data_IF_492016855438
#
_entry.id   IF_492016855438
#
_cell.length_a   1.000
_cell.length_b   1.000
_cell.length_c   1.000
_cell.angle_alpha   90.00
_cell.angle_beta   90.00
_cell.angle_gamma   90.00
#
_symmetry.space_group_name_H-M   'P 1'
#
loop_
_entity.id
_entity.type
_entity.pdbx_description
1 polymer ?
#
# COMPACT_ATOMS: atom_id res chain seq x y z
N UNK A 1 0.04 11.22 29.89
CA UNK A 1 -0.11 12.65 28.50
C UNK A 1 0.17 13.86 29.55
N UNK A 2 1.52 14.66 28.34
CA UNK A 2 1.42 15.75 29.23
C UNK A 2 0.95 17.38 28.34
N UNK A 3 1.11 18.63 28.58
CA UNK A 3 0.98 19.99 27.70
C UNK A 3 2.53 20.35 27.29
N UNK A 4 2.51 20.52 26.09
CA UNK A 4 3.87 20.92 25.33
C UNK A 4 3.17 22.15 24.52
N UNK A 5 4.41 22.95 25.16
CA UNK A 5 4.11 24.27 24.55
C UNK A 5 5.40 24.53 23.03
N UNK A 6 5.59 24.85 22.01
CA UNK A 6 6.05 24.58 21.22
C UNK A 6 6.25 25.84 20.33
N UNK A 7 7.27 26.53 19.51
CA UNK A 7 7.52 27.78 19.11
C UNK A 7 7.90 27.97 17.73
N UNK A 8 7.19 29.04 16.76
CA UNK A 8 7.28 28.47 15.42
C UNK A 8 8.79 29.77 15.15
N UNK A 9 8.95 29.97 13.84
CA UNK A 9 9.94 30.70 13.69
C UNK A 9 9.65 32.24 14.01
N UNK A 10 8.48 32.42 14.40
CA UNK A 10 7.87 33.96 13.97
C UNK A 10 7.58 34.26 15.78
N UNK A 11 7.90 32.70 16.41
CA UNK A 11 8.12 33.33 17.81
C UNK A 11 6.52 33.26 18.68
N UNK A 12 5.62 32.81 17.62
CA UNK A 12 4.28 32.30 17.93
C UNK A 12 4.50 31.16 19.17
N UNK A 13 3.53 31.02 20.30
CA UNK A 13 3.51 29.78 20.88
C UNK A 13 2.55 28.82 20.74
N UNK A 14 2.01 27.55 20.36
CA UNK A 14 1.55 26.76 20.31
C UNK A 14 1.27 25.60 20.97
N UNK A 15 -0.12 25.37 21.84
CA UNK A 15 -0.40 24.46 23.09
C UNK A 15 -0.68 22.92 22.40
N UNK A 16 0.03 22.27 22.60
CA UNK A 16 -0.33 20.83 22.16
C UNK A 16 -0.65 19.84 23.34
N UNK A 17 -2.11 18.66 23.32
CA UNK A 17 -1.66 17.89 24.61
C UNK A 17 -1.17 16.40 23.79
N UNK A 18 0.15 15.96 24.19
CA UNK A 18 1.07 15.08 24.10
C UNK A 18 1.38 13.74 24.81
N UNK A 19 1.18 12.51 23.94
CA UNK A 19 1.67 11.68 24.64
C UNK A 19 2.99 10.48 24.91
N UNK A 20 3.17 10.45 25.60
CA UNK A 20 4.93 9.81 25.35
C UNK A 20 4.33 8.19 25.53
N UNK A 21 5.04 7.43 24.14
CA UNK A 21 4.91 5.80 23.97
C UNK A 21 6.33 5.98 23.82
N UNK A 22 6.50 4.57 23.68
CA UNK A 22 7.98 3.83 23.71
C UNK A 22 7.86 3.06 22.15
N UNK A 23 8.68 3.07 21.17
CA UNK A 23 8.59 2.47 19.83
C UNK A 23 10.50 1.95 19.88
N UNK A 24 10.18 0.65 20.38
CA UNK A 24 11.39 -0.29 20.73
C UNK A 24 12.35 0.58 21.93
N UNK A 25 13.33 0.58 22.15
CA UNK A 25 14.19 1.27 22.69
C UNK A 25 13.92 2.88 23.08
N UNK A 26 13.21 3.55 21.64
CA UNK A 26 13.34 5.25 21.66
C UNK A 26 12.40 5.84 22.50
N UNK A 27 12.13 6.60 23.54
CA UNK A 27 10.74 7.52 23.83
C UNK A 27 10.01 8.59 22.34
N UNK A 28 9.58 8.10 21.67
CA UNK A 28 8.83 8.89 21.16
C UNK A 28 7.85 10.08 21.68
N UNK A 29 6.51 10.85 20.96
CA UNK A 29 5.53 11.64 21.41
C UNK A 29 4.82 11.98 20.63
N UNK A 30 3.65 11.61 20.40
CA UNK A 30 2.45 11.47 19.51
C UNK A 30 1.35 12.60 20.25
N UNK A 31 1.19 13.68 19.02
CA UNK A 31 0.12 14.57 19.65
C UNK A 31 -1.20 14.07 19.70
N UNK A 32 -1.95 13.98 20.59
CA UNK A 32 -3.37 13.74 21.13
C UNK A 32 -3.87 14.67 20.52
N UNK A 33 -4.00 16.03 20.63
CA UNK A 33 -4.82 16.82 20.52
C UNK A 33 -4.39 18.32 19.60
N UNK A 34 -4.04 19.02 18.80
CA UNK A 34 -3.71 20.71 18.72
C UNK A 34 -4.65 21.38 19.63
N UNK A 35 -4.17 22.25 20.39
CA UNK A 35 -5.09 23.70 20.96
C UNK A 35 -4.81 24.92 20.37
N UNK A 36 -4.03 25.18 19.73
CA UNK A 36 -3.82 26.68 18.84
C UNK A 36 -2.73 27.31 19.56
N UNK A 37 -3.06 28.17 19.12
CA UNK A 37 -2.00 29.69 19.62
C UNK A 37 -2.25 29.89 20.81
N UNK A 38 -0.97 30.28 21.93
CA UNK A 38 -1.14 30.41 23.58
C UNK A 38 -1.68 31.65 23.51
N UNK A 39 -1.68 33.04 22.65
CA UNK A 39 -2.29 33.96 23.28
C UNK A 39 -4.21 33.94 22.36
N UNK A 40 -4.14 33.09 21.93
CA UNK A 40 -6.00 33.20 21.79
C UNK A 40 -6.80 32.10 22.84
N UNK A 41 -6.22 31.47 23.33
CA UNK A 41 -6.34 30.75 24.72
C UNK A 41 -5.91 31.52 25.97
N UNK A 42 -5.07 32.11 25.79
CA UNK A 42 -4.99 33.01 27.42
C UNK A 42 -5.79 34.49 26.98
N UNK A 43 -6.65 34.66 26.54
CA UNK A 43 -7.45 35.87 26.08
C UNK A 43 -8.65 35.80 26.96
N UNK A 44 -8.70 34.46 27.10
CA UNK A 44 -10.38 34.45 27.64
C UNK A 44 -10.40 34.00 29.19
N UNK A 45 -9.10 33.29 29.69
CA UNK A 45 -8.60 33.12 31.13
C UNK A 45 -6.71 32.99 31.22
N UNK A 46 -6.59 33.93 32.09
CA UNK A 46 -4.79 34.17 32.28
C UNK A 46 -4.38 32.52 33.28
N UNK A 47 -5.26 31.91 33.40
CA UNK A 47 -4.78 30.50 34.38
C UNK A 47 -4.91 29.57 33.42
N UNK A 48 -5.32 29.78 31.90
CA UNK A 48 -5.99 28.59 30.95
C UNK A 48 -4.91 27.23 30.82
N UNK A 49 -3.30 28.09 30.64
CA UNK A 49 -1.95 26.57 30.86
C UNK A 49 -2.23 25.85 31.84
N UNK A 50 -2.16 26.68 33.25
CA UNK A 50 -2.08 25.61 34.82
C UNK A 50 -3.30 24.53 34.98
N UNK A 51 -4.47 25.49 34.38
CA UNK A 51 -5.44 24.65 34.83
C UNK A 51 -5.53 23.43 33.90
N UNK A 52 -5.09 23.01 32.58
CA UNK A 52 -4.82 22.71 31.81
C UNK A 52 -4.08 21.35 32.24
N UNK A 53 -2.85 22.29 31.64
CA UNK A 53 -1.79 21.23 32.80
C UNK A 53 -1.96 20.07 34.16
N UNK A 54 -3.01 21.08 35.11
CA UNK A 54 -3.28 19.88 36.41
C UNK A 54 -4.55 19.28 35.52
N UNK A 55 -5.33 19.50 35.02
CA UNK A 55 -6.51 18.51 34.01
C UNK A 55 -6.16 17.41 33.78
N UNK A 56 -4.68 17.76 32.77
CA UNK A 56 -3.87 16.50 32.06
C UNK A 56 -3.68 15.77 33.05
N UNK A 57 -3.32 15.88 34.28
CA UNK A 57 -2.53 15.10 35.10
C UNK A 57 -3.34 14.27 35.84
N UNK A 58 -4.37 15.03 36.29
CA UNK A 58 -5.74 14.41 37.19
C UNK A 58 -6.09 13.42 35.94
N UNK A 59 -5.55 13.05 35.04
CA UNK A 59 -6.34 11.92 34.56
C UNK A 59 -7.73 12.26 33.94
N UNK A 60 -8.46 13.39 33.71
CA UNK A 60 -9.20 13.81 33.24
C UNK A 60 -9.71 14.03 31.63
N UNK A 61 -8.90 13.99 31.32
CA UNK A 61 -8.25 14.16 29.68
C UNK A 61 -8.37 12.75 29.18
N UNK A 62 -8.96 12.07 28.91
CA UNK A 62 -9.61 10.84 28.14
C UNK A 62 -9.71 11.47 26.47
N UNK A 63 -8.80 10.98 25.24
CA UNK A 63 -8.67 11.12 24.43
C UNK A 63 -10.35 10.63 23.71
N UNK A 64 -11.33 11.22 23.23
CA UNK A 64 -12.24 10.21 22.99
C UNK A 64 -12.38 9.22 22.05
N UNK A 65 -12.38 8.31 22.21
CA UNK A 65 -12.17 7.10 20.96
C UNK A 65 -12.29 7.55 19.78
N UNK A 66 -11.67 7.45 18.63
CA UNK A 66 -12.44 8.14 17.29
C UNK A 66 -13.56 6.75 16.84
N UNK A 67 -14.39 6.86 17.42
CA UNK A 67 -15.47 5.83 17.06
C UNK A 67 -16.36 6.42 15.97
N UNK A 68 -16.08 5.82 14.76
CA UNK A 68 -16.63 5.48 13.70
C UNK A 68 -18.06 4.94 13.89
N UNK A 69 -19.28 5.69 13.76
CA UNK A 69 -20.31 4.92 13.64
C UNK A 69 -21.03 5.34 12.08
N UNK A 70 -20.47 3.92 11.76
CA UNK A 70 -21.47 3.46 10.49
C UNK A 70 -22.72 3.17 10.37
N UNK A 71 -23.90 4.14 9.95
CA UNK A 71 -24.99 3.51 9.83
C UNK A 71 -25.53 2.43 8.72
N UNK A 72 -26.26 1.85 8.63
CA UNK A 72 -26.47 0.83 7.67
C UNK A 72 -27.73 0.64 7.62
N UNK A 73 -28.03 1.13 6.68
CA UNK A 73 -29.39 1.35 6.02
C UNK A 73 -29.58 -0.43 5.25
N UNK A 74 -30.31 -1.21 5.93
CA UNK A 74 -30.52 -2.76 5.70
C UNK A 74 -31.98 -2.58 4.76
N UNK A 75 -32.60 -1.74 4.13
CA UNK A 75 -33.57 -1.56 3.53
C UNK A 75 -33.13 -1.10 2.19
N UNK A 76 -31.55 -0.31 2.46
CA UNK A 76 -31.40 0.18 0.76
C UNK A 76 -30.72 -1.15 -0.08
N UNK A 77 -31.08 -0.90 -1.33
CA UNK A 77 -30.54 -1.98 -1.86
C UNK A 77 -29.45 -1.25 -2.85
N UNK A 78 -28.33 -2.37 -2.56
CA UNK A 78 -27.23 -2.21 -3.29
C UNK A 78 -27.68 -2.31 -4.67
N UNK A 79 -26.60 -1.15 -5.21
CA UNK A 79 -27.29 -0.99 -6.99
C UNK A 79 -25.66 -0.97 -7.32
N UNK A 80 -24.20 -0.92 -6.18
CA UNK A 80 -23.05 -0.92 -7.16
C UNK A 80 -22.96 -2.44 -7.77
N UNK A 81 -22.01 -2.59 -8.52
CA UNK A 81 -21.43 -3.70 -9.67
C UNK A 81 -20.93 -4.80 -8.54
N UNK A 82 -21.60 -5.95 -8.41
CA UNK A 82 -20.15 -6.68 -7.86
C UNK A 82 -19.16 -7.23 -8.22
N UNK A 83 -18.38 -6.45 -7.22
CA UNK A 83 -16.88 -6.76 -7.21
C UNK A 83 -16.63 -7.78 -6.19
N UNK A 84 -15.64 -9.00 -6.89
CA UNK A 84 -14.39 -9.77 -6.33
C UNK A 84 -13.44 -8.80 -5.44
N UNK A 85 -13.61 -9.07 -3.93
CA UNK A 85 -13.00 -9.40 -2.94
C UNK A 85 -11.55 -10.26 -2.42
N UNK A 86 -12.08 -11.29 -3.29
CA UNK A 86 -10.94 -12.44 -3.06
C UNK A 86 -10.04 -12.38 -3.27
N UNK A 87 -9.73 -11.27 -4.25
CA UNK A 87 -7.94 -11.16 -5.10
C UNK A 87 -7.50 -10.37 -3.49
N UNK A 88 -7.71 -9.53 -2.78
CA UNK A 88 -6.70 -9.16 -1.36
C UNK A 88 -6.28 -10.36 -1.01
N UNK A 89 -6.09 -11.93 -1.26
CA UNK A 89 -5.83 -12.18 -0.72
C UNK A 89 -4.48 -12.56 -1.52
N UNK A 90 -4.72 -12.43 -2.45
CA UNK A 90 -3.81 -13.35 -3.44
C UNK A 90 -2.58 -11.96 -3.41
N UNK A 91 -3.15 -10.79 -3.39
CA UNK A 91 -2.55 -9.10 -3.07
C UNK A 91 -1.55 -9.64 -2.11
N UNK A 92 -1.63 -10.22 -0.57
CA UNK A 92 -1.11 -9.98 0.32
C UNK A 92 -0.07 -10.84 0.24
N UNK A 93 -0.19 -12.17 -0.80
CA UNK A 93 0.99 -13.28 -1.25
C UNK A 93 1.96 -12.15 -1.88
N UNK A 94 1.42 -11.41 -3.11
CA UNK A 94 2.23 -10.40 -3.67
C UNK A 94 3.00 -9.31 -3.22
N UNK A 95 2.01 -9.13 -2.22
CA UNK A 95 2.87 -7.98 -1.52
C UNK A 95 4.27 -8.66 -0.43
N UNK A 96 4.23 -9.99 0.16
CA UNK A 96 5.06 -11.08 0.86
C UNK A 96 6.04 -10.65 -0.15
N UNK A 97 6.30 -11.06 -1.74
CA UNK A 97 7.04 -11.26 -2.30
C UNK A 97 8.33 -9.94 -2.25
N UNK A 98 7.71 -9.16 -1.93
CA UNK A 98 8.48 -7.72 -1.97
C UNK A 98 8.55 -7.43 -3.18
N UNK A 99 7.89 -7.66 -4.38
CA UNK A 99 8.25 -6.92 -5.87
C UNK A 99 8.52 -6.12 -6.33
N UNK A 100 7.31 -5.32 -5.30
CA UNK A 100 6.78 -3.64 -5.25
C UNK A 100 8.44 -2.74 -5.32
N UNK A 101 10.08 -3.63 -4.37
CA UNK A 101 10.83 -2.91 -3.96
C UNK A 101 11.41 -2.44 -5.36
N UNK A 102 11.58 -4.02 -6.53
CA UNK A 102 12.50 -3.84 -7.75
C UNK A 102 12.25 -2.59 -8.56
N UNK A 103 10.36 -2.65 -8.71
CA UNK A 103 9.75 -1.87 -9.61
C UNK A 103 10.04 -0.62 -9.40
N UNK A 104 9.65 0.10 -7.54
CA UNK A 104 10.34 1.23 -7.33
C UNK A 104 11.59 1.91 -7.45
N UNK A 105 12.48 0.96 -7.45
CA UNK A 105 14.00 1.49 -7.34
C UNK A 105 13.88 1.99 -8.87
N UNK A 106 13.69 0.76 -9.56
CA UNK A 106 13.33 1.08 -11.44
C UNK A 106 12.90 2.41 -11.97
N UNK A 107 11.73 2.69 -11.19
CA UNK A 107 10.78 3.74 -11.25
C UNK A 107 11.44 5.15 -10.91
N UNK A 108 12.39 4.96 -10.19
CA UNK A 108 13.07 6.09 -9.27
C UNK A 108 14.44 6.78 -10.78
N UNK A 109 14.64 6.00 -11.25
CA UNK A 109 16.04 6.23 -12.61
C UNK A 109 15.15 6.32 -13.38
N UNK A 110 13.83 6.26 -13.79
CA UNK A 110 13.51 6.42 -14.68
C UNK A 110 12.45 7.48 -14.92
N UNK A 111 11.50 8.40 -16.17
CA UNK A 111 10.55 9.27 -16.06
C UNK A 111 9.04 9.07 -16.47
N UNK A 112 9.32 7.23 -15.86
CA UNK A 112 8.28 6.86 -16.71
C UNK A 112 7.03 7.47 -15.57
N UNK A 113 5.27 7.67 -16.33
CA UNK A 113 4.12 7.64 -15.31
C UNK A 113 3.64 6.52 -15.38
N UNK A 114 3.84 5.27 -15.41
CA UNK A 114 3.00 4.31 -15.82
C UNK A 114 3.84 3.69 -14.18
N UNK A 115 2.25 3.22 -13.26
CA UNK A 115 2.70 2.40 -12.01
C UNK A 115 2.79 0.89 -12.78
N UNK A 116 4.40 0.94 -12.83
CA UNK A 116 4.92 -0.61 -12.80
C UNK A 116 4.17 -1.72 -11.98
N UNK A 117 3.85 -1.36 -10.92
CA UNK A 117 3.84 -2.74 -9.77
C UNK A 117 1.92 -2.69 -9.44
N UNK A 118 1.49 -1.58 -10.06
CA UNK A 118 -0.08 -1.51 -10.27
C UNK A 118 -0.64 -2.98 -11.79
N UNK A 119 0.49 -2.31 -12.82
CA UNK A 119 0.15 -3.03 -13.97
C UNK A 119 0.75 -4.44 -13.32
N UNK A 120 1.68 -4.77 -12.92
CA UNK A 120 2.14 -6.10 -12.46
C UNK A 120 1.56 -7.33 -11.63
N UNK A 121 0.84 -6.13 -10.90
CA UNK A 121 -0.39 -6.80 -9.76
C UNK A 121 -2.01 -7.02 -10.40
N UNK A 122 -2.14 -6.35 -11.62
CA UNK A 122 -3.49 -6.68 -11.99
C UNK A 122 -3.38 -7.59 -12.80
N UNK A 123 -2.29 -7.30 -13.54
CA UNK A 123 -1.95 -8.96 -14.73
C UNK A 123 -1.55 -10.27 -14.01
N UNK A 124 -0.86 -10.14 -12.88
CA UNK A 124 -0.82 -11.61 -11.42
C UNK A 124 -2.24 -11.97 -11.35
N UNK A 125 -2.96 -11.21 -10.64
CA UNK A 125 -4.50 -11.30 -10.29
C UNK A 125 -5.15 -11.78 -11.35
N UNK A 126 -5.21 -11.16 -12.26
CA UNK A 126 -6.54 -11.67 -13.38
C UNK A 126 -5.93 -12.94 -14.32
N UNK A 127 -4.55 -13.46 -14.24
CA UNK A 127 -4.62 -14.60 -14.47
C UNK A 127 -4.05 -15.72 -13.50
N UNK A 128 -4.57 -15.38 -12.63
CA UNK A 128 -4.63 -16.55 -11.92
C UNK A 128 -6.39 -16.60 -11.72
N UNK A 129 -6.86 -15.59 -11.34
CA UNK A 129 -8.50 -15.74 -11.07
C UNK A 129 -9.28 -15.76 -12.13
N UNK A 130 -9.15 -14.98 -13.47
CA UNK A 130 -9.74 -15.13 -14.51
C UNK A 130 -8.78 -15.09 -16.03
N UNK A 131 -7.96 -16.20 -16.39
CA UNK A 131 -7.29 -15.89 -17.71
C UNK A 131 -7.64 -15.35 -18.55
N UNK A 132 -7.27 -14.67 -18.84
CA UNK A 132 -7.65 -13.71 -20.39
C UNK A 132 -6.29 -13.19 -20.89
N UNK A 133 -6.99 -12.63 -22.34
CA UNK A 133 -5.79 -11.27 -22.58
C UNK A 133 -5.65 -10.36 -21.71
N UNK A 134 -4.88 -10.00 -22.23
CA UNK A 134 -4.04 -8.67 -21.39
C UNK A 134 -5.14 -7.79 -21.57
N UNK A 135 -5.23 -6.90 -22.73
CA UNK A 135 -6.57 -6.24 -23.35
C UNK A 135 -7.69 -6.86 -22.86
N UNK A 136 -8.66 -7.80 -22.33
CA UNK A 136 -9.76 -8.13 -22.04
C UNK A 136 -9.12 -7.99 -20.11
N UNK A 137 -8.19 -8.21 -19.45
CA UNK A 137 -7.72 -8.27 -18.22
C UNK A 137 -7.56 -7.02 -17.74
N UNK A 138 -7.41 -5.54 -18.70
CA UNK A 138 -7.73 -4.39 -18.06
C UNK A 138 -9.03 -3.79 -18.34
N UNK A 139 -9.98 -4.34 -19.41
CA UNK A 139 -11.26 -4.20 -19.36
C UNK A 139 -12.11 -4.44 -18.91
N UNK A 140 -12.01 -5.74 -17.85
CA UNK A 140 -12.77 -6.53 -16.90
C UNK A 140 -11.82 -5.94 -15.25
N UNK A 141 -11.03 -5.28 -15.19
CA UNK A 141 -10.38 -4.89 -13.60
C UNK A 141 -10.89 -4.28 -13.17
N UNK A 142 -12.46 -3.33 -13.10
CA UNK A 142 -13.06 -3.14 -12.43
C UNK A 142 -14.51 -3.77 -11.16
N UNK A 143 -13.97 -5.26 -12.07
CA UNK A 143 -14.51 -6.43 -11.43
C UNK A 143 -14.37 -6.87 -10.25
N UNK A 144 -12.85 -5.97 -10.24
CA UNK A 144 -11.93 -6.35 -8.66
C UNK A 144 -12.06 -5.35 -8.17
N UNK A 145 -12.48 -5.59 -6.49
CA UNK A 145 -12.68 -4.46 -5.35
C UNK A 145 -11.66 -3.82 -5.27
N UNK A 146 -11.51 -2.11 -5.38
CA UNK A 146 -10.36 -1.53 -5.36
C UNK A 146 -10.47 -0.87 -6.71
N UNK A 147 -9.87 0.30 -6.87
CA UNK A 147 -9.27 1.05 -7.74
C UNK A 147 -8.48 1.30 -8.90
N UNK A 148 -8.25 -0.22 -9.52
CA UNK A 148 -7.52 -0.09 -10.80
C UNK A 148 -7.52 0.52 -11.83
N UNK A 149 -7.14 1.80 -12.28
CA UNK A 149 -7.37 2.55 -13.46
C UNK A 149 -6.23 2.65 -14.35
N UNK A 150 -6.29 1.07 -14.92
CA UNK A 150 -5.25 1.37 -15.62
C UNK A 150 -5.43 0.91 -17.16
N UNK A 151 -4.77 2.09 -18.24
CA UNK A 151 -4.95 1.81 -19.72
C UNK A 151 -4.75 0.38 -20.31
N UNK A 152 -5.33 0.01 -21.49
CA UNK A 152 -4.09 -1.17 -22.18
C UNK A 152 -3.17 -0.46 -22.61
N UNK A 153 -3.13 0.93 -23.18
CA UNK A 153 -1.25 1.21 -23.42
C UNK A 153 -0.37 1.06 -22.47
N UNK A 154 -0.74 2.08 -21.39
CA UNK A 154 0.06 1.32 -19.90
C UNK A 154 0.47 0.06 -19.83
N UNK A 155 -0.43 -1.03 -19.87
CA UNK A 155 -0.53 -2.71 -19.67
C UNK A 155 0.62 -2.82 -20.75
N UNK A 156 0.32 -2.94 -21.77
CA UNK A 156 1.31 -2.81 -23.04
C UNK A 156 2.95 -2.42 -22.69
N UNK A 157 2.85 -1.06 -22.98
CA UNK A 157 4.11 -0.23 -22.92
C UNK A 157 4.76 -0.62 -21.16
N UNK A 158 4.23 -1.34 -19.90
CA UNK A 158 4.81 -1.77 -18.94
C UNK A 158 5.76 -3.21 -19.17
N UNK A 159 4.92 -4.03 -20.22
CA UNK A 159 5.77 -5.65 -20.63
C UNK A 159 6.92 -5.63 -20.72
N UNK A 160 7.61 -4.09 -21.84
CA UNK A 160 9.07 -4.29 -22.10
C UNK A 160 9.78 -4.11 -20.81
N UNK A 161 9.56 -2.89 -19.72
CA UNK A 161 9.90 -2.65 -18.47
C UNK A 161 9.92 -4.17 -17.72
N UNK A 162 8.86 -4.85 -17.51
CA UNK A 162 8.88 -6.12 -16.74
C UNK A 162 9.75 -7.24 -17.38
N UNK A 163 10.17 -7.16 -18.82
CA UNK A 163 10.80 -7.85 -19.35
C UNK A 163 12.28 -7.47 -18.97
N UNK A 164 12.72 -6.48 -19.12
CA UNK A 164 14.34 -6.20 -18.79
C UNK A 164 13.95 -6.58 -17.31
N UNK A 165 13.57 -6.23 -16.41
CA UNK A 165 13.26 -6.54 -15.21
C UNK A 165 13.06 -7.94 -14.71
N UNK A 166 13.14 -8.78 -15.53
CA UNK A 166 12.17 -10.14 -15.27
C UNK A 166 13.45 -10.81 -14.40
N UNK A 167 14.36 -10.96 -14.23
CA UNK A 167 15.51 -11.70 -13.21
C UNK A 167 15.74 -10.75 -12.25
N UNK A 168 15.59 -9.60 -12.04
CA UNK A 168 15.38 -9.00 -10.79
C UNK A 168 14.16 -9.10 -9.86
N UNK A 169 13.01 -8.99 -10.83
CA UNK A 169 11.80 -9.80 -10.42
C UNK A 169 11.72 -11.13 -9.53
N UNK A 170 12.44 -11.69 -10.28
CA UNK A 170 12.31 -13.38 -9.92
C UNK A 170 13.62 -14.03 -8.92
N UNK A 171 15.00 -13.03 -8.99
CA UNK A 171 15.54 -12.92 -7.44
C UNK A 171 15.31 -12.77 -6.19
N UNK A 172 14.44 -11.35 -6.55
CA UNK A 172 13.39 -10.95 -5.29
C UNK A 172 12.44 -11.88 -4.71
N UNK A 173 11.82 -12.42 -5.49
CA UNK A 173 11.21 -13.33 -5.54
C UNK A 173 11.53 -14.78 -5.06
N UNK A 174 12.85 -15.29 -5.29
CA UNK A 174 13.34 -16.42 -4.29
C UNK A 174 14.22 -16.08 -3.26
N UNK A 175 14.72 -14.50 -2.95
CA UNK A 175 14.71 -14.47 -1.99
C UNK A 175 13.75 -14.39 -0.96
N UNK A 176 12.63 -13.89 -1.13
CA UNK A 176 11.56 -13.65 0.04
C UNK A 176 10.99 -15.05 0.21
N UNK A 177 10.77 -16.00 -0.46
CA UNK A 177 10.48 -17.27 -0.69
C UNK A 177 11.41 -17.82 -0.01
N UNK A 178 12.65 -18.00 -0.12
CA UNK A 178 13.66 -18.60 0.64
C UNK A 178 13.79 -18.18 1.96
N UNK A 179 13.83 -16.62 2.79
CA UNK A 179 13.38 -16.17 3.96
C UNK A 179 12.13 -16.93 4.62
N UNK A 180 11.40 -16.31 4.18
CA UNK A 180 9.67 -17.05 4.36
C UNK A 180 9.83 -18.82 4.88
N UNK A 181 10.16 -19.31 4.03
CA UNK A 181 9.76 -20.57 3.96
C UNK A 181 11.07 -21.53 4.75
N UNK A 182 11.97 -20.82 4.82
CA UNK A 182 13.71 -21.80 4.78
C UNK A 182 14.09 -22.04 4.04
N UNK A 183 13.94 -22.03 3.06
CA UNK A 183 14.35 -22.84 1.73
C UNK A 183 16.09 -22.74 1.43
N UNK A 184 16.69 -23.76 1.82
CA UNK A 184 18.05 -23.33 1.69
C UNK A 184 18.78 -23.84 -0.03
N UNK A 185 18.04 -24.72 -0.66
CA UNK A 185 18.49 -25.40 -1.86
C UNK A 185 19.20 -26.25 -1.97
N UNK A 186 19.07 -26.80 -0.90
CA UNK A 186 19.92 -28.33 -0.78
C UNK A 186 19.35 -29.33 -1.85
N UNK A 187 18.56 -29.60 -2.17
CA UNK A 187 17.14 -30.33 -2.86
C UNK A 187 16.74 -29.34 -4.18
N UNK A 188 16.22 -29.84 -5.17
CA UNK A 188 15.84 -29.13 -5.81
C UNK A 188 15.29 -30.67 -7.00
N UNK A 189 14.15 -30.42 -6.94
CA UNK A 189 13.12 -30.92 -7.86
C UNK A 189 12.63 -30.05 -8.89
N UNK A 190 13.10 -30.55 -10.48
CA UNK A 190 12.39 -30.04 -11.20
C UNK A 190 11.92 -30.87 -12.30
N UNK A 191 10.86 -30.49 -13.03
CA UNK A 191 10.31 -30.54 -13.99
C UNK A 191 10.47 -30.12 -15.36
N UNK A 192 10.82 -31.12 -16.18
CA UNK A 192 10.89 -29.84 -17.41
C UNK A 192 9.73 -30.28 -18.42
N UNK A 193 8.67 -28.74 -18.58
CA UNK A 193 7.58 -29.25 -19.32
C UNK A 193 8.30 -28.45 -20.57
N UNK A 194 8.45 -29.56 -21.92
CA UNK A 194 9.19 -29.33 -23.10
C UNK A 194 7.59 -28.21 -24.07
N UNK A 195 7.66 -27.24 -24.21
CA UNK A 195 6.45 -26.82 -25.30
C UNK A 195 6.99 -26.58 -26.71
N UNK A 196 6.04 -27.65 -27.59
CA UNK A 196 6.36 -27.04 -28.65
C UNK A 196 5.09 -26.82 -29.48
N UNK A 197 5.20 -25.78 -30.94
CA UNK A 197 4.31 -25.36 -31.36
C UNK A 197 4.03 -26.34 -32.37
N UNK A 198 3.00 -26.70 -32.96
CA UNK A 198 2.70 -27.40 -34.37
C UNK A 198 2.29 -26.35 -34.93
N UNK A 199 2.28 -26.54 -36.38
CA UNK A 199 2.11 -25.74 -37.56
C UNK A 199 1.88 -26.57 -38.48
N UNK A 200 0.17 -27.27 -38.81
CA UNK A 200 0.37 -28.10 -40.17
C UNK A 200 0.73 -27.78 -41.76
N UNK A 201 1.10 -26.71 -42.06
CA UNK A 201 2.25 -26.21 -42.45
C UNK A 201 3.70 -26.33 -42.66
N UNK A 202 4.93 -26.64 -43.23
CA UNK A 202 6.22 -26.62 -43.29
C UNK A 202 6.37 -25.37 -43.30
N UNK A 203 7.32 -24.36 -42.28
CA UNK A 203 8.15 -23.13 -42.88
C UNK A 203 8.59 -23.40 -44.44
N UNK A 204 8.26 -22.07 -45.12
CA UNK A 204 8.70 -21.98 -46.91
C UNK A 204 10.47 -21.96 -46.40
N UNK A 205 10.92 -22.52 -47.23
CA UNK A 205 12.12 -22.81 -47.39
C UNK A 205 12.97 -21.39 -47.36
N UNK A 206 14.14 -20.95 -46.39
CA UNK A 206 14.80 -20.14 -46.48
C UNK A 206 15.94 -20.12 -47.72
N UNK A 207 15.65 -18.70 -48.78
CA UNK A 207 15.96 -18.51 -49.46
C UNK A 207 17.28 -17.87 -48.91
#
# INVERSE_FOLDING_TARGET
MFVKVTKNREGIQYVSIVEGYRDKDKVKHRTVKSLGKLTDLEAGNPNYLAELKESVKEGKFQPEPETLFLTLDLNQKISAPLQNYGWLLLDEVYKSLGISNVLSRHQKKTKSKIDLNEALRLLTVKRILDPQSKWKSVQTQGDLFGDFALSPQEIYRSLDTLCVLSEEIQLQMHHAIAKQIGRTGALVFYDVTNYYFETDLDDEPVE
#
